data_IF_733009968085
#
_entry.id   IF_733009968085
#
_cell.length_a   1.000
_cell.length_b   1.000
_cell.length_c   1.000
_cell.angle_alpha   90.00
_cell.angle_beta   90.00
_cell.angle_gamma   90.00
#
_symmetry.space_group_name_H-M   'P 1'
#
loop_
_entity.id
_entity.type
_entity.pdbx_description
1 polymer ?
#
# COMPACT_ATOMS: atom_id res chain seq x y z
N UNK A 1 2.36 68.45 1.23
CA UNK A 1 3.52 67.24 1.81
C UNK A 1 3.21 66.41 0.79
N UNK A 2 4.34 66.12 -0.20
CA UNK A 2 4.21 65.29 -1.52
C UNK A 2 5.67 64.90 -2.13
N UNK A 3 7.28 65.04 -1.59
CA UNK A 3 8.70 65.06 -2.06
C UNK A 3 9.47 64.39 -1.13
N UNK A 4 9.07 63.35 -0.92
CA UNK A 4 9.66 62.74 0.39
C UNK A 4 9.67 60.88 0.05
N UNK A 5 8.84 60.55 -0.33
CA UNK A 5 9.06 58.97 -1.18
C UNK A 5 9.25 58.37 -2.68
N UNK A 6 9.52 59.64 -3.34
CA UNK A 6 10.48 59.19 -4.59
C UNK A 6 11.82 58.91 -4.19
N UNK A 7 12.43 59.15 -2.96
CA UNK A 7 14.02 58.49 -2.74
C UNK A 7 14.03 57.64 -2.08
N UNK A 8 12.93 56.97 -1.68
CA UNK A 8 13.03 55.39 -0.82
C UNK A 8 13.18 54.78 -1.60
N UNK A 9 12.80 54.18 -2.53
CA UNK A 9 12.34 53.12 -3.93
C UNK A 9 13.39 52.45 -4.75
N UNK A 10 14.72 53.69 -4.86
CA UNK A 10 15.89 53.92 -5.60
C UNK A 10 17.37 53.68 -4.79
N UNK A 11 16.58 53.70 -3.50
CA UNK A 11 17.91 53.45 -2.57
C UNK A 11 17.42 51.41 -2.26
N UNK A 12 16.31 50.96 -2.13
CA UNK A 12 16.26 49.92 -1.99
C UNK A 12 16.90 49.15 -3.67
N UNK A 13 16.12 49.58 -4.49
CA UNK A 13 16.75 48.96 -6.33
C UNK A 13 18.44 48.62 -5.58
N UNK A 14 18.88 49.81 -5.73
CA UNK A 14 20.14 49.72 -5.75
C UNK A 14 20.34 48.95 -4.64
N UNK A 15 20.09 48.68 -3.10
CA UNK A 15 20.44 47.79 -2.56
C UNK A 15 20.19 46.32 -2.96
N UNK A 16 19.42 45.92 -3.63
CA UNK A 16 18.87 44.59 -3.90
C UNK A 16 20.09 44.32 -5.13
N UNK A 17 20.38 44.95 -5.79
CA UNK A 17 21.06 45.00 -6.95
C UNK A 17 22.41 44.51 -6.31
N UNK A 18 22.97 45.06 -5.65
CA UNK A 18 24.54 45.46 -4.97
C UNK A 18 24.23 43.95 -4.01
N UNK A 19 23.28 43.77 -3.70
CA UNK A 19 23.13 41.72 -2.67
C UNK A 19 22.88 40.66 -3.67
N UNK A 20 22.43 41.25 -4.94
CA UNK A 20 22.01 40.02 -6.10
C UNK A 20 24.05 40.38 -6.72
N UNK A 21 24.47 41.36 -7.01
CA UNK A 21 26.06 41.06 -7.07
C UNK A 21 26.96 40.38 -6.19
N UNK A 22 27.23 40.96 -4.82
CA UNK A 22 27.89 39.80 -4.40
C UNK A 22 27.46 38.12 -4.10
N UNK A 23 26.25 38.22 -4.01
CA UNK A 23 26.09 36.73 -3.63
C UNK A 23 26.30 36.18 -5.47
N UNK A 24 26.67 36.58 -6.41
CA UNK A 24 27.14 36.14 -7.41
C UNK A 24 28.22 36.19 -7.29
N UNK A 25 29.09 36.60 -7.18
CA UNK A 25 30.21 36.77 -7.15
C UNK A 25 30.89 35.91 -5.96
N UNK A 26 30.27 35.64 -4.71
CA UNK A 26 30.42 34.66 -4.05
C UNK A 26 30.44 32.81 -4.20
N UNK A 27 28.88 32.99 -5.13
CA UNK A 27 28.79 31.59 -6.21
C UNK A 27 29.73 31.60 -6.73
N UNK A 28 30.62 32.61 -7.79
CA UNK A 28 31.16 31.94 -8.66
C UNK A 28 32.29 31.92 -7.88
N UNK A 29 33.04 32.40 -6.41
CA UNK A 29 33.97 31.91 -5.88
C UNK A 29 34.15 30.77 -5.43
N UNK A 30 32.69 30.23 -4.87
CA UNK A 30 32.52 28.37 -4.46
C UNK A 30 32.74 27.30 -5.55
N UNK A 31 32.28 28.18 -6.67
CA UNK A 31 32.61 27.51 -7.98
C UNK A 31 33.80 27.10 -8.36
N UNK A 32 34.65 27.74 -7.90
CA UNK A 32 36.37 27.87 -8.58
C UNK A 32 36.76 27.39 -7.25
N UNK A 33 36.49 27.11 -6.22
CA UNK A 33 36.92 26.75 -5.04
C UNK A 33 36.75 25.23 -5.09
N UNK A 34 35.53 24.99 -5.57
CA UNK A 34 35.04 23.27 -5.69
C UNK A 34 36.10 22.49 -6.56
N UNK A 35 36.48 21.31 -5.61
CA UNK A 35 37.07 20.36 -6.63
C UNK A 35 36.35 19.70 -7.45
N UNK A 36 37.02 19.61 -9.23
CA UNK A 36 36.12 19.10 -9.44
C UNK A 36 36.27 17.50 -9.63
N UNK A 37 34.89 17.05 -10.00
CA UNK A 37 34.40 15.71 -9.51
C UNK A 37 35.23 14.62 -10.68
N UNK A 38 36.32 14.16 -10.00
CA UNK A 38 36.85 12.75 -10.50
C UNK A 38 36.35 11.65 -11.13
N UNK A 39 36.01 11.46 -12.19
CA UNK A 39 35.20 9.99 -12.60
C UNK A 39 35.37 8.91 -11.49
N UNK A 40 34.53 8.48 -10.78
CA UNK A 40 35.21 7.32 -9.87
C UNK A 40 35.85 6.11 -10.60
N UNK A 41 37.15 5.52 -10.01
CA UNK A 41 37.80 5.17 -10.68
C UNK A 41 37.15 3.45 -11.07
N UNK A 42 36.79 2.78 -12.03
CA UNK A 42 36.45 1.48 -12.41
C UNK A 42 36.93 0.77 -11.22
N UNK A 43 36.15 0.46 -10.16
CA UNK A 43 36.19 -1.33 -9.44
C UNK A 43 36.73 -2.50 -10.70
N UNK A 44 37.79 -3.08 -10.17
CA UNK A 44 37.97 -4.42 -10.88
C UNK A 44 37.40 -4.95 -10.73
N UNK A 45 36.23 -5.66 -11.95
CA UNK A 45 35.60 -6.98 -12.17
C UNK A 45 36.04 -7.87 -11.51
N UNK A 46 36.20 -8.07 -10.39
CA UNK A 46 36.30 -9.52 -10.09
C UNK A 46 35.08 -10.63 -10.02
N UNK A 47 35.36 -11.08 -11.78
CA UNK A 47 34.17 -11.59 -12.42
C UNK A 47 33.74 -12.92 -10.90
N UNK A 48 32.93 -12.79 -10.55
CA UNK A 48 31.67 -14.12 -9.64
C UNK A 48 31.83 -15.44 -11.06
N UNK A 49 32.96 -16.20 -10.92
CA UNK A 49 32.99 -17.56 -11.58
C UNK A 49 32.05 -18.22 -10.73
N UNK A 50 30.55 -18.59 -11.59
CA UNK A 50 29.76 -19.38 -11.20
C UNK A 50 30.18 -20.63 -12.16
N UNK A 51 30.85 -21.53 -11.15
CA UNK A 51 30.98 -22.66 -11.47
C UNK A 51 29.99 -23.33 -11.40
N UNK A 52 29.10 -23.54 -12.61
CA UNK A 52 27.80 -24.59 -12.83
C UNK A 52 28.33 -26.02 -12.50
N UNK A 53 28.03 -26.21 -11.40
CA UNK A 53 27.95 -28.00 -10.73
C UNK A 53 27.30 -28.67 -11.94
N UNK A 54 27.85 -29.51 -12.36
CA UNK A 54 27.31 -30.27 -13.42
C UNK A 54 26.16 -31.59 -13.16
N UNK A 55 25.15 -31.59 -13.11
CA UNK A 55 23.96 -32.35 -12.52
C UNK A 55 24.88 -34.02 -12.67
N UNK A 56 24.91 -34.46 -11.89
CA UNK A 56 25.00 -35.97 -11.88
C UNK A 56 24.38 -36.83 -12.27
N UNK A 57 24.94 -37.42 -13.47
CA UNK A 57 24.14 -38.11 -14.33
C UNK A 57 23.69 -39.52 -13.50
N UNK A 58 22.72 -40.01 -13.54
CA UNK A 58 21.76 -41.26 -12.76
C UNK A 58 22.16 -42.17 -14.05
N UNK A 59 22.28 -43.46 -13.44
CA UNK A 59 23.11 -44.76 -14.14
C UNK A 59 21.29 -44.99 -14.91
N UNK A 60 21.78 -45.21 -16.24
CA UNK A 60 21.41 -46.10 -17.34
C UNK A 60 20.52 -47.22 -16.72
N UNK A 61 19.21 -47.43 -16.72
CA UNK A 61 18.17 -49.09 -16.92
C UNK A 61 18.07 -49.16 -18.44
N UNK A 62 18.37 -50.08 -18.76
CA UNK A 62 18.42 -50.75 -20.21
C UNK A 62 16.89 -50.96 -20.38
N UNK A 63 16.21 -50.67 -21.40
CA UNK A 63 15.17 -50.82 -22.45
C UNK A 63 14.97 -51.43 -23.79
N UNK A 64 14.54 -52.36 -24.13
CA UNK A 64 14.82 -52.89 -25.09
C UNK A 64 14.35 -52.17 -26.19
N UNK A 65 14.25 -51.73 -27.53
CA UNK A 65 13.33 -51.54 -29.14
C UNK A 65 12.28 -52.62 -28.99
N UNK A 66 11.24 -52.74 -29.27
CA UNK A 66 10.30 -53.38 -30.67
C UNK A 66 9.18 -52.46 -30.71
N UNK A 67 9.14 -52.22 -32.05
CA UNK A 67 8.27 -52.05 -33.02
C UNK A 67 6.86 -51.45 -32.95
N UNK A 68 6.60 -50.07 -33.33
CA UNK A 68 4.92 -49.85 -34.45
C UNK A 68 4.62 -50.78 -35.11
N UNK A 69 3.22 -51.22 -35.67
CA UNK A 69 3.14 -50.21 -36.16
C UNK A 69 1.37 -49.99 -36.21
N UNK A 70 1.26 -48.77 -36.68
CA UNK A 70 -0.14 -48.21 -36.90
C UNK A 70 -0.90 -49.09 -38.12
N UNK A 71 -1.99 -48.37 -38.80
CA UNK A 71 -2.40 -47.31 -38.82
C UNK A 71 -4.52 -47.45 -38.54
N UNK A 72 -5.46 -46.12 -38.78
CA UNK A 72 -6.69 -45.77 -39.52
C UNK A 72 -7.91 -45.98 -38.47
N UNK A 73 -8.65 -44.95 -37.89
CA UNK A 73 -9.33 -44.11 -38.77
C UNK A 73 -11.15 -45.01 -38.35
N UNK A 74 -11.75 -44.50 -37.91
CA UNK A 74 -12.64 -44.03 -38.49
C UNK A 74 -14.06 -43.37 -37.94
N UNK A 75 -14.72 -42.45 -37.94
CA UNK A 75 -15.65 -41.56 -37.19
C UNK A 75 -16.89 -42.13 -37.21
N UNK A 76 -18.16 -41.24 -37.11
CA UNK A 76 -19.04 -41.39 -35.73
C UNK A 76 -20.69 -41.86 -36.19
N UNK A 77 -21.40 -42.36 -35.21
CA UNK A 77 -22.92 -41.97 -35.38
C UNK A 77 -23.56 -42.09 -34.03
N UNK A 78 -24.75 -41.01 -33.62
CA UNK A 78 -25.40 -40.66 -32.69
C UNK A 78 -26.61 -41.66 -32.31
N UNK A 79 -27.22 -41.55 -31.10
CA UNK A 79 -28.88 -41.83 -30.79
C UNK A 79 -28.98 -41.71 -28.94
N UNK A 80 -29.14 -40.92 -29.06
CA UNK A 80 -30.68 -40.79 -28.26
C UNK A 80 -31.49 -41.82 -27.38
N UNK A 81 -31.64 -40.98 -26.23
CA UNK A 81 -32.88 -41.06 -25.69
C UNK A 81 -33.07 -40.26 -24.06
N UNK A 82 -34.31 -39.21 -24.67
CA UNK A 82 -34.49 -38.76 -23.47
C UNK A 82 -35.60 -39.07 -22.70
N UNK A 83 -35.91 -38.71 -21.84
CA UNK A 83 -36.98 -38.54 -20.58
C UNK A 83 -36.81 -39.01 -19.29
N UNK A 84 -37.28 -38.64 -18.10
CA UNK A 84 -38.58 -37.85 -17.62
C UNK A 84 -39.07 -36.90 -16.66
N UNK A 85 -39.11 -35.81 -15.98
CA UNK A 85 -39.54 -35.27 -14.98
C UNK A 85 -41.27 -35.60 -15.03
N UNK A 86 -41.28 -35.89 -13.69
CA UNK A 86 -42.65 -34.99 -13.57
C UNK A 86 -42.44 -34.39 -11.35
N UNK A 87 -42.80 -32.95 -11.74
CA UNK A 87 -43.63 -32.43 -10.37
C UNK A 87 -45.22 -32.28 -9.86
N UNK A 88 -45.77 -31.48 -9.28
CA UNK A 88 -45.04 -30.64 -8.22
C UNK A 88 -45.68 -30.65 -7.02
N UNK A 89 -45.30 -30.23 -5.57
CA UNK A 89 -46.03 -30.26 -4.39
C UNK A 89 -46.75 -28.08 -4.58
N UNK A 90 -47.87 -27.80 -4.62
CA UNK A 90 -48.19 -27.32 -4.50
C UNK A 90 -48.83 -26.84 -3.00
N UNK A 91 -48.84 -25.46 -2.57
CA UNK A 91 -49.66 -25.10 -1.47
C UNK A 91 -48.73 -24.30 -0.35
N UNK A 92 -48.91 -22.94 0.41
CA UNK A 92 -50.08 -21.98 -0.41
C UNK A 92 -49.04 -20.42 0.08
N UNK A 93 -49.07 -19.34 -0.87
CA UNK A 93 -48.60 -18.22 -0.06
C UNK A 93 -50.84 -17.77 0.54
N UNK A 94 -50.68 -16.67 1.11
CA UNK A 94 -50.95 -15.56 0.93
C UNK A 94 -49.86 -14.23 1.23
N UNK A 95 -49.76 -13.18 0.55
CA UNK A 95 -49.43 -12.14 0.06
C UNK A 95 -49.66 -11.23 1.91
N UNK A 96 -48.30 -10.10 2.51
CA UNK A 96 -48.60 -8.99 2.27
C UNK A 96 -47.14 -8.61 2.10
N UNK A 97 -46.92 -7.16 1.93
CA UNK A 97 -45.67 -6.22 2.03
C UNK A 97 -45.91 -5.68 3.43
N UNK A 98 -44.72 -5.77 4.18
CA UNK A 98 -44.88 -4.83 5.11
C UNK A 98 -43.01 -5.10 5.58
N UNK A 99 -42.05 -4.30 4.94
CA UNK A 99 -40.93 -3.42 5.56
C UNK A 99 -41.42 -2.54 6.55
N UNK A 100 -41.59 -1.80 7.46
CA UNK A 100 -39.65 -1.55 7.71
C UNK A 100 -39.71 -1.93 9.26
N UNK A 101 -38.18 -2.79 9.74
CA UNK A 101 -37.52 -2.05 10.98
C UNK A 101 -36.08 -2.62 10.28
N UNK A 102 -35.01 -1.56 10.20
CA UNK A 102 -33.66 -1.74 10.64
C UNK A 102 -33.84 -1.24 12.04
N UNK A 103 -33.41 -3.01 12.67
CA UNK A 103 -32.98 -3.11 14.14
C UNK A 103 -31.63 -2.92 13.80
N UNK A 104 -31.19 -1.22 14.18
CA UNK A 104 -29.62 -0.89 14.39
C UNK A 104 -29.02 -1.63 15.61
N UNK A 105 -28.73 -2.87 15.95
CA UNK A 105 -28.32 -3.45 16.76
C UNK A 105 -26.79 -2.55 17.08
N UNK A 106 -27.01 -1.91 18.41
CA UNK A 106 -25.96 -1.57 18.02
C UNK A 106 -24.56 -2.14 18.19
N UNK A 107 -23.43 -1.84 17.76
CA UNK A 107 -21.59 -2.34 17.85
C UNK A 107 -21.51 -3.05 18.93
N UNK A 108 -22.05 -4.51 18.94
CA UNK A 108 -21.41 -4.76 20.51
C UNK A 108 -20.08 -4.52 20.74
N UNK A 109 -19.47 -3.94 21.68
CA UNK A 109 -18.18 -3.60 22.04
C UNK A 109 -16.98 -4.84 22.09
N UNK A 110 -16.65 -4.86 20.51
CA UNK A 110 -15.26 -5.75 20.06
C UNK A 110 -14.24 -6.19 21.52
N UNK A 111 -14.53 -7.47 21.58
CA UNK A 111 -13.52 -8.38 22.83
C UNK A 111 -12.10 -7.78 22.39
N UNK A 112 -11.63 -7.54 23.20
CA UNK A 112 -10.05 -7.23 23.40
C UNK A 112 -9.08 -7.41 22.00
N UNK A 113 -9.12 -8.63 21.83
CA UNK A 113 -8.11 -9.49 21.05
C UNK A 113 -8.85 -10.07 19.43
N UNK A 114 -10.19 -9.74 19.43
CA UNK A 114 -11.00 -9.90 17.99
C UNK A 114 -10.58 -8.79 16.98
N UNK A 115 -10.63 -9.01 15.64
CA UNK A 115 -10.76 -8.21 14.48
C UNK A 115 -12.17 -7.73 14.12
N UNK A 116 -11.94 -5.83 14.05
CA UNK A 116 -13.74 -5.63 14.21
C UNK A 116 -13.51 -5.13 12.72
N UNK A 117 -14.72 -6.00 11.89
CA UNK A 117 -15.26 -6.21 10.51
C UNK A 117 -15.53 -4.96 9.93
N UNK A 118 -15.18 -3.97 9.28
CA UNK A 118 -15.54 -2.45 8.82
C UNK A 118 -16.68 -2.31 8.02
N UNK A 119 -18.02 -1.92 8.78
CA UNK A 119 -19.37 -1.68 8.15
C UNK A 119 -19.01 -0.70 7.19
N UNK A 120 -18.51 -0.13 7.25
CA UNK A 120 -18.03 1.50 5.71
C UNK A 120 -16.51 1.25 5.38
N UNK A 121 -16.01 1.43 4.07
CA UNK A 121 -14.85 1.93 3.92
C UNK A 121 -14.68 3.71 3.37
N UNK A 122 -13.32 3.86 3.77
CA UNK A 122 -13.21 5.47 4.15
C UNK A 122 -12.14 6.11 2.76
N UNK A 123 -10.79 5.09 2.49
CA UNK A 123 -9.93 5.21 1.70
C UNK A 123 -10.55 6.22 0.36
N UNK A 124 -11.36 5.82 -0.23
CA UNK A 124 -12.27 6.41 -1.09
C UNK A 124 -12.31 7.83 -1.14
N UNK A 125 -13.32 8.18 -0.24
CA UNK A 125 -13.49 9.28 0.29
C UNK A 125 -12.67 10.32 0.68
N UNK A 126 -11.50 9.76 1.37
CA UNK A 126 -10.52 10.83 1.89
C UNK A 126 -9.36 10.84 0.70
N UNK A 127 -9.29 9.91 -0.63
CA UNK A 127 -8.40 10.19 -1.68
C UNK A 127 -9.31 11.36 -2.82
N UNK A 128 -10.98 11.18 -2.59
CA UNK A 128 -11.32 11.93 -3.38
C UNK A 128 -11.95 13.48 -2.71
N UNK A 129 -11.51 13.51 -1.55
CA UNK A 129 -10.96 15.63 -1.48
C UNK A 129 -9.92 16.26 -2.00
N UNK A 130 -10.43 17.15 -2.52
CA UNK A 130 -9.34 18.21 -3.05
C UNK A 130 -8.01 18.10 -2.73
N UNK A 131 -7.94 18.33 -1.35
CA UNK A 131 -6.89 18.46 -0.63
C UNK A 131 -5.81 17.20 -0.59
N UNK A 132 -6.54 16.09 -1.20
CA UNK A 132 -5.45 14.66 -1.50
C UNK A 132 -5.12 14.59 -2.56
N UNK A 133 -4.96 15.69 -3.39
CA UNK A 133 -4.39 15.68 -4.92
C UNK A 133 -2.61 15.05 -4.98
N UNK A 134 -2.12 15.76 -3.80
CA UNK A 134 -0.79 15.24 -3.92
C UNK A 134 -0.23 13.36 -3.43
N UNK A 135 -1.39 12.96 -2.55
CA UNK A 135 -1.48 11.68 -2.68
C UNK A 135 -2.25 10.36 -3.31
N UNK A 136 -2.74 11.05 -4.05
CA UNK A 136 -3.69 10.55 -5.11
C UNK A 136 -2.31 10.46 -6.12
N UNK A 137 -1.75 11.39 -6.41
CA UNK A 137 -0.53 11.21 -7.35
C UNK A 137 0.41 10.30 -7.27
N UNK A 138 0.71 10.60 -5.89
CA UNK A 138 1.93 9.56 -5.43
C UNK A 138 1.56 7.93 -5.57
N UNK A 139 0.07 7.51 -5.13
CA UNK A 139 -0.34 6.44 -4.95
C UNK A 139 -0.59 5.58 -7.42
N UNK A 140 -0.23 7.04 -7.88
CA UNK A 140 -0.55 6.34 -9.35
C UNK A 140 1.17 5.93 -9.57
N UNK A 141 1.71 6.52 -9.22
CA UNK A 141 3.19 5.88 -9.33
C UNK A 141 4.04 4.96 -8.39
N UNK A 142 3.50 4.34 -7.98
CA UNK A 142 3.69 3.26 -7.15
C UNK A 142 3.17 2.12 -7.71
N UNK A 143 3.91 1.16 -7.55
CA UNK A 143 4.18 -0.54 -8.20
C UNK A 143 2.58 -0.84 -7.55
N UNK A 144 1.89 -2.14 -8.32
CA UNK A 144 0.59 -2.48 -7.96
C UNK A 144 0.33 -3.24 -6.45
N UNK A 145 0.74 -4.10 -5.77
CA UNK A 145 1.74 -4.03 -4.52
C UNK A 145 1.66 -2.92 -3.28
N UNK A 146 2.67 -2.32 -3.76
CA UNK A 146 2.82 -0.77 -2.78
C UNK A 146 1.45 -0.02 -2.57
N UNK A 147 0.87 0.08 -4.09
CA UNK A 147 -0.04 0.96 -3.99
C UNK A 147 -1.01 0.36 -2.74
N UNK A 148 -1.42 -0.93 -3.36
CA UNK A 148 -2.57 -1.83 -2.40
C UNK A 148 -2.41 -1.11 -1.00
N UNK A 149 -0.58 -1.50 -0.53
CA UNK A 149 -0.33 -1.37 0.82
C UNK A 149 -0.95 -0.04 1.22
N UNK A 150 -0.13 1.09 0.75
CA UNK A 150 -0.78 2.21 1.01
C UNK A 150 -2.09 2.69 1.12
N UNK A 151 -2.73 2.22 0.57
CA UNK A 151 -4.53 2.26 0.35
C UNK A 151 -4.86 1.61 1.31
N UNK A 152 -4.72 0.06 1.80
CA UNK A 152 -4.81 -0.46 3.24
C UNK A 152 -4.56 0.26 4.51
N UNK A 153 -3.18 1.02 4.40
CA UNK A 153 -2.80 1.67 5.61
C UNK A 153 -3.70 3.02 5.84
N UNK A 154 -3.88 4.14 4.65
CA UNK A 154 -4.98 4.93 4.97
C UNK A 154 -6.22 4.89 5.17
N UNK A 155 -7.32 3.41 4.91
CA UNK A 155 -8.21 2.66 5.70
C UNK A 155 -8.11 2.82 7.27
N UNK A 156 -7.00 1.73 7.23
CA UNK A 156 -6.68 1.30 8.53
C UNK A 156 -6.57 2.81 9.43
N UNK A 157 -5.60 3.91 9.03
CA UNK A 157 -5.61 4.81 10.08
C UNK A 157 -7.49 5.42 10.31
N UNK A 158 -7.89 5.65 8.92
CA UNK A 158 -9.36 6.13 8.93
C UNK A 158 -10.42 5.31 9.58
N UNK A 159 -10.45 4.31 9.80
CA UNK A 159 -10.90 3.23 10.72
C UNK A 159 -10.80 2.99 11.57
N UNK A 160 -9.20 3.52 12.51
CA UNK A 160 -8.59 3.56 13.89
C UNK A 160 -9.29 4.58 14.34
N UNK A 161 -9.49 6.03 13.70
CA UNK A 161 -9.61 7.51 14.13
C UNK A 161 -11.25 7.54 14.12
N UNK A 162 -11.93 6.60 13.90
CA UNK A 162 -13.64 6.46 13.63
C UNK A 162 -14.02 5.68 14.97
N UNK A 163 -13.39 4.22 15.25
CA UNK A 163 -13.71 3.58 16.12
C UNK A 163 -13.12 3.68 17.61
N UNK A 164 -11.87 4.57 17.40
CA UNK A 164 -11.75 5.16 19.06
C UNK A 164 -11.81 7.15 18.62
N UNK A 165 -12.35 7.59 18.98
CA UNK A 165 -12.07 8.98 18.84
C UNK A 165 -11.06 9.86 20.07
N UNK A 166 -10.20 9.03 20.45
CA UNK A 166 -8.67 9.40 21.21
C UNK A 166 -7.86 9.24 20.57
N UNK A 167 -8.26 8.14 19.54
CA UNK A 167 -6.30 8.15 18.50
C UNK A 167 -7.47 9.17 17.06
N UNK A 168 -5.96 9.65 16.98
CA UNK A 168 -5.59 10.29 15.59
C UNK A 168 -4.12 9.95 15.05
N UNK A 169 -4.51 9.10 13.97
CA UNK A 169 -3.27 8.44 13.64
C UNK A 169 -2.59 9.56 12.71
N UNK A 170 -1.55 9.44 12.86
CA UNK A 170 -0.64 10.75 12.23
C UNK A 170 0.59 9.50 11.13
N UNK A 171 1.29 8.63 11.50
CA UNK A 171 1.89 7.68 11.12
C UNK A 171 1.39 6.50 10.97
N UNK A 172 1.70 5.23 9.94
CA UNK A 172 1.53 4.14 9.57
C UNK A 172 3.25 3.47 9.68
N UNK A 173 2.90 2.26 10.31
CA UNK A 173 4.66 1.70 9.87
C UNK A 173 4.32 -0.11 10.10
N UNK A 174 3.76 -0.55 8.50
CA UNK A 174 3.25 -1.57 7.94
C UNK A 174 3.99 -2.90 8.71
N UNK A 175 5.10 -2.65 8.87
CA UNK A 175 6.49 -3.84 8.80
C UNK A 175 7.15 -3.79 10.19
N UNK A 176 6.30 -3.06 11.39
CA UNK A 176 7.09 -2.98 12.31
C UNK A 176 7.89 -4.19 13.22
N UNK A 177 7.07 -4.93 13.37
CA UNK A 177 6.81 -6.19 14.60
C UNK A 177 6.94 -7.27 13.37
N UNK A 178 6.34 -7.34 12.62
CA UNK A 178 6.30 -8.48 11.02
C UNK A 178 6.32 -7.86 9.67
N UNK A 179 6.95 -8.54 8.60
CA UNK A 179 6.58 -7.84 7.24
C UNK A 179 5.20 -8.45 7.41
N UNK A 180 4.68 -7.29 6.22
CA UNK A 180 3.01 -7.23 5.65
C UNK A 180 3.72 -8.61 4.83
N UNK A 181 1.94 -9.04 4.31
CA UNK A 181 1.73 -10.04 3.04
C UNK A 181 1.37 -9.34 1.89
N UNK A 182 1.55 -9.27 0.53
CA UNK A 182 0.98 -8.47 -0.14
C UNK A 182 0.61 -9.71 -1.14
N UNK A 183 -0.81 -10.02 -1.56
CA UNK A 183 -0.72 -10.78 -2.55
C UNK A 183 -1.80 -10.83 -3.60
N UNK A 184 -1.58 -10.37 -5.00
CA UNK A 184 -2.58 -9.25 -5.86
C UNK A 184 -3.25 -8.65 -5.07
N UNK A 185 -4.41 -8.87 -4.73
CA UNK A 185 -5.27 -7.58 -4.28
C UNK A 185 -5.58 -7.94 -3.04
N UNK A 186 -5.14 -8.40 -1.94
CA UNK A 186 -5.20 -8.84 -0.78
C UNK A 186 -3.59 -8.36 -0.13
N UNK A 187 -3.67 -8.01 0.95
CA UNK A 187 -2.92 -7.21 1.82
C UNK A 187 -3.44 -7.88 3.44
N UNK A 188 -2.06 -8.19 3.84
CA UNK A 188 -2.71 -8.64 5.78
C UNK A 188 -1.47 -8.16 6.34
N UNK A 189 -1.60 -7.50 7.11
CA UNK A 189 -0.70 -7.08 8.42
C UNK A 189 -0.80 -7.40 9.13
N UNK A 190 0.20 -8.27 10.04
CA UNK A 190 0.07 -8.90 11.22
C UNK A 190 1.20 -7.96 12.21
N UNK A 191 2.08 -6.98 11.73
CA UNK A 191 2.96 -6.76 13.24
C UNK A 191 3.42 -4.87 12.56
N UNK A 192 1.70 -4.42 12.33
CA UNK A 192 1.72 -3.11 11.66
C UNK A 192 2.22 -2.12 13.21
N UNK A 193 2.37 -0.95 13.21
CA UNK A 193 2.67 0.27 14.08
C UNK A 193 1.43 1.34 13.32
N UNK A 194 0.62 1.57 14.27
CA UNK A 194 0.40 3.25 14.25
C UNK A 194 0.69 4.22 15.62
N UNK A 195 0.92 5.52 14.73
CA UNK A 195 1.58 6.41 15.47
C UNK A 195 0.01 7.28 15.69
N UNK A 196 -0.15 7.77 17.17
CA UNK A 196 -1.39 8.10 17.87
C UNK A 196 -0.67 9.03 18.72
N UNK A 197 -0.97 10.90 18.59
CA UNK A 197 -0.52 11.45 20.37
C UNK A 197 1.00 11.22 20.67
N UNK A 198 1.79 10.75 19.74
CA UNK A 198 3.45 10.78 19.79
C UNK A 198 3.74 9.11 20.92
N UNK A 199 2.23 8.24 20.51
CA UNK A 199 2.62 6.70 20.98
C UNK A 199 1.98 5.98 20.09
N UNK A 200 3.03 4.94 20.36
CA UNK A 200 2.74 3.95 19.11
C UNK A 200 2.29 2.67 19.93
N UNK A 201 1.08 2.25 18.74
CA UNK A 201 0.12 1.29 18.93
C UNK A 201 0.29 0.05 18.32
N UNK A 202 -0.22 -1.61 18.76
CA UNK A 202 0.18 -2.01 17.53
C UNK A 202 -1.35 -2.32 16.77
N UNK A 203 -0.90 -2.45 15.47
CA UNK A 203 -2.41 -3.06 14.72
C UNK A 203 -2.07 -4.07 13.98
N UNK A 204 -3.38 -4.83 13.73
CA UNK A 204 -2.98 -6.03 12.62
C UNK A 204 -4.41 -5.76 11.71
N UNK A 205 -4.79 -6.04 10.44
CA UNK A 205 -5.37 -6.01 9.65
C UNK A 205 -5.55 -6.87 8.43
N UNK A 206 -6.55 -7.06 7.11
CA UNK A 206 -6.90 -7.93 6.36
C UNK A 206 -7.56 -7.19 5.89
N UNK A 207 -7.09 -6.70 4.26
CA UNK A 207 -7.94 -5.48 3.20
C UNK A 207 -7.60 -6.28 2.27
N UNK A 208 -8.83 -6.25 1.86
CA UNK A 208 -9.25 -6.56 0.01
C UNK A 208 -9.40 -5.72 -0.86
N UNK A 209 -8.65 -5.68 -1.60
CA UNK A 209 -9.40 -4.68 -2.99
C UNK A 209 -9.97 -5.09 -4.14
N UNK A 210 -10.61 -4.26 -4.70
CA UNK A 210 -11.84 -4.76 -5.87
C UNK A 210 -10.51 -4.89 -6.90
N UNK A 211 -10.62 -5.82 -7.62
CA UNK A 211 -9.21 -6.20 -8.79
C UNK A 211 -10.00 -5.48 -9.99
N UNK A 212 -10.85 -4.50 -10.46
CA UNK A 212 -11.67 -3.86 -11.38
C UNK A 212 -11.33 -2.24 -11.33
N UNK A 213 -11.56 -2.15 -9.94
CA UNK A 213 -11.23 -0.65 -9.37
C UNK A 213 -10.04 -0.66 -8.92
N UNK A 214 -9.56 -1.29 -8.03
CA UNK A 214 -8.18 -1.49 -7.39
C UNK A 214 -9.08 -0.22 -6.17
N UNK A 215 -9.79 -0.29 -5.59
CA UNK A 215 -10.57 0.15 -4.30
C UNK A 215 -10.68 -1.02 -3.23
N UNK A 216 -10.45 -0.53 -1.82
CA UNK A 216 -10.70 -1.03 -1.08
C UNK A 216 -12.14 -1.98 -0.75
N UNK A 217 -12.39 -3.11 -1.14
CA UNK A 217 -13.49 -3.57 -1.17
C UNK A 217 -13.86 -4.28 -0.06
N UNK A 218 -13.55 -5.29 1.22
CA UNK A 218 -13.65 -5.46 2.65
C UNK A 218 -12.17 -5.09 3.21
N UNK A 219 -12.11 -4.81 4.99
CA UNK A 219 -11.37 -4.46 5.76
C UNK A 219 -12.15 -5.03 7.27
N UNK A 220 -10.89 -5.50 7.65
CA UNK A 220 -11.10 -5.95 9.31
C UNK A 220 -9.98 -5.84 10.37
N UNK A 221 -9.90 -5.05 11.43
CA UNK A 221 -8.72 -4.59 12.18
C UNK A 221 -8.91 -4.72 13.40
N UNK A 222 -7.39 -4.72 14.23
CA UNK A 222 -7.48 -5.12 15.34
C UNK A 222 -6.24 -4.25 16.01
N UNK A 223 -6.90 -2.89 17.19
CA UNK A 223 -5.59 -2.41 17.56
C UNK A 223 -5.34 -3.02 19.06
N UNK A 224 -3.89 -3.16 18.97
CA UNK A 224 -3.48 -3.67 20.05
C UNK A 224 -2.87 -2.84 21.41
N UNK A 225 -2.24 -3.30 22.56
CA UNK A 225 -1.47 -2.72 23.18
C UNK A 225 -0.56 -1.18 22.29
N UNK A 226 0.28 -0.24 23.52
CA UNK A 226 1.21 0.50 22.91
C UNK A 226 1.94 0.40 23.51
N UNK A 227 3.13 0.61 22.49
CA UNK A 227 4.39 -0.13 21.88
C UNK A 227 5.83 0.34 23.10
N UNK A 228 5.73 -0.14 24.44
CA UNK A 228 7.41 0.32 25.14
C UNK A 228 8.11 1.74 24.53
N UNK A 229 8.38 2.75 24.50
CA UNK A 229 9.46 3.67 24.32
C UNK A 229 10.73 3.04 24.16
N UNK A 230 11.53 2.01 24.56
CA UNK A 230 12.37 1.61 25.18
C UNK A 230 12.57 0.39 23.44
N UNK A 231 11.33 -0.03 22.88
CA UNK A 231 11.41 -0.56 21.80
C UNK A 231 11.25 0.23 20.66
N UNK A 232 11.07 1.08 20.52
CA UNK A 232 11.05 2.10 19.30
C UNK A 232 12.15 1.87 18.57
N UNK A 233 12.90 1.85 18.85
CA UNK A 233 14.61 2.21 17.67
C UNK A 233 14.67 0.67 17.35
N UNK A 234 14.30 -0.56 17.97
CA UNK A 234 14.40 -1.59 17.34
C UNK A 234 13.28 -2.36 16.62
N UNK A 235 12.11 -1.42 16.10
CA UNK A 235 11.43 -1.32 15.24
C UNK A 235 11.43 -0.37 14.48
N UNK A 236 12.38 0.62 14.03
CA UNK A 236 12.20 1.30 13.10
C UNK A 236 11.13 2.38 13.41
N UNK A 237 10.55 3.28 14.67
CA UNK A 237 9.62 3.46 15.15
C UNK A 237 9.72 5.23 15.92
N UNK A 238 9.45 5.85 14.87
CA UNK A 238 10.15 7.45 14.84
C UNK A 238 9.00 7.88 15.88
N UNK A 239 9.56 9.21 16.72
CA UNK A 239 9.08 9.84 17.50
C UNK A 239 8.20 11.34 17.02
N UNK A 240 8.48 11.60 15.91
CA UNK A 240 7.90 12.61 14.94
C UNK A 240 8.80 12.23 13.58
N UNK A 241 8.19 13.30 12.36
CA UNK A 241 8.60 13.00 11.20
C UNK A 241 9.72 14.01 10.71
N UNK A 242 10.47 13.66 11.74
CA UNK A 242 11.87 14.41 11.99
C UNK A 242 11.86 15.99 10.79
N UNK A 243 12.63 17.07 10.91
CA UNK A 243 12.77 18.16 10.05
C UNK A 243 12.08 17.71 8.91
N UNK A 244 10.94 18.23 8.55
CA UNK A 244 10.43 18.02 7.10
C UNK A 244 11.33 18.80 6.13
N UNK A 245 11.80 18.35 5.17
CA UNK A 245 13.00 18.45 4.67
C UNK A 245 12.00 19.62 3.56
N UNK A 246 12.20 20.90 3.79
CA UNK A 246 11.21 22.16 2.93
C UNK A 246 12.07 22.20 1.77
#
# INVERSE_FOLDING_TARGET
>A
MALVWENRDGGIERGAFASFALHAVMLALLLLLLPRPEPPAPLPDDGITVDIVPEVAKPSAIAQRVATPAPIATKPDASVSAQEIPPPHQEKAPAASTSPEVASVPPALPKPDAFVEAGQLFSETVLSDPRSRRAREALRGLAGGERNLQLCDLEAMEQVRRARQDMRPDAFAPYAMAAEKVSGNSVEVRGGAIRTEKAWYNIQFRCELDARSGKVASFAFLIGSAIPKDEWQAHDLAADDGPADQ
#
